data_IF_171095012091
#
_entry.id   IF_171095012091
#
_cell.length_a   1.000
_cell.length_b   1.000
_cell.length_c   1.000
_cell.angle_alpha   90.00
_cell.angle_beta   90.00
_cell.angle_gamma   90.00
#
_symmetry.space_group_name_H-M   'P 1'
#
loop_
_entity.id
_entity.type
_entity.pdbx_description
1 polymer ?
#
# COMPACT_ATOMS: atom_id res chain seq x y z
N UNK A 1 -14.53 17.92 -14.91
CA UNK A 1 -14.22 16.40 -14.75
C UNK A 1 -13.31 16.35 -13.12
N UNK A 2 -14.28 15.61 -12.36
CA UNK A 2 -13.20 15.13 -11.02
C UNK A 2 -12.79 14.29 -11.28
N UNK A 3 -11.39 14.44 -10.53
CA UNK A 3 -9.98 13.67 -11.14
C UNK A 3 -10.48 12.28 -10.42
N UNK A 4 -10.87 11.12 -11.09
CA UNK A 4 -11.33 9.88 -10.52
C UNK A 4 -10.26 9.16 -9.32
N UNK A 5 -9.16 9.39 -9.73
CA UNK A 5 -7.89 9.32 -8.87
C UNK A 5 -7.89 9.82 -7.39
N UNK A 6 -8.37 10.89 -7.34
CA UNK A 6 -8.99 11.65 -5.89
C UNK A 6 -9.60 10.84 -5.23
N UNK A 7 -11.11 10.34 -5.85
CA UNK A 7 -12.47 9.79 -5.21
C UNK A 7 -11.60 8.30 -4.85
N UNK A 8 -10.69 7.60 -5.90
CA UNK A 8 -10.43 6.12 -5.56
C UNK A 8 -9.68 5.77 -4.43
N UNK A 9 -8.84 7.28 -3.91
CA UNK A 9 -7.73 6.69 -3.18
C UNK A 9 -8.15 6.61 -1.95
N UNK A 10 -9.21 7.58 -1.38
CA UNK A 10 -9.63 6.97 0.35
C UNK A 10 -10.24 6.00 0.03
N UNK A 11 -11.38 5.30 -1.17
CA UNK A 11 -12.09 4.15 -0.77
C UNK A 11 -11.00 2.91 -0.74
N UNK A 12 -10.04 2.78 -1.07
CA UNK A 12 -8.92 1.96 -1.09
C UNK A 12 -8.44 2.08 0.15
N UNK A 13 -7.79 3.08 0.44
CA UNK A 13 -7.10 3.28 2.05
C UNK A 13 -8.57 3.12 2.64
N UNK A 14 -9.79 2.88 2.65
CA UNK A 14 -10.54 2.37 3.50
C UNK A 14 -11.04 0.59 3.89
N UNK A 15 -10.74 0.56 2.49
CA UNK A 15 -10.52 -1.37 2.14
C UNK A 15 -9.21 -1.80 2.53
N UNK A 16 -8.65 -1.47 2.36
CA UNK A 16 -7.21 -1.57 2.79
C UNK A 16 -7.23 -1.95 4.40
N UNK A 17 -7.20 -1.16 5.37
CA UNK A 17 -7.41 -0.44 6.52
C UNK A 17 -8.91 -2.00 7.25
N UNK A 18 -9.94 -2.15 6.92
CA UNK A 18 -10.82 -2.74 6.98
C UNK A 18 -10.48 -4.26 7.16
N UNK A 19 -9.48 -4.48 5.94
CA UNK A 19 -8.78 -5.69 5.82
C UNK A 19 -7.43 -6.09 6.62
N UNK A 20 -6.97 -4.57 7.62
CA UNK A 20 -5.71 -5.27 8.82
C UNK A 20 -4.76 -4.53 8.19
N UNK A 21 -5.07 -3.68 7.27
CA UNK A 21 -3.70 -3.65 6.39
C UNK A 21 -3.53 -1.94 6.71
N UNK A 22 -2.00 -1.74 6.51
CA UNK A 22 -1.58 -0.33 6.72
C UNK A 22 -1.52 0.50 5.78
N UNK A 23 -0.55 1.61 5.43
CA UNK A 23 0.60 2.30 4.41
C UNK A 23 1.36 2.72 5.14
N UNK A 24 2.71 2.05 5.09
CA UNK A 24 4.06 2.54 5.57
C UNK A 24 4.67 2.93 4.19
N UNK A 25 5.21 4.39 4.02
CA UNK A 25 6.19 5.15 3.54
C UNK A 25 7.77 4.53 4.33
N UNK A 26 8.31 3.45 3.66
CA UNK A 26 10.05 3.34 4.04
C UNK A 26 10.67 3.70 2.74
N UNK A 27 11.28 4.36 3.30
CA UNK A 27 13.14 4.66 2.65
C UNK A 27 13.84 3.52 2.55
N UNK A 28 13.62 3.35 0.98
CA UNK A 28 14.39 1.64 0.53
C UNK A 28 15.93 2.12 0.21
N UNK A 29 16.18 3.20 -0.14
CA UNK A 29 17.93 3.70 -0.88
C UNK A 29 17.62 5.11 -0.65
N UNK A 30 18.61 5.94 -0.37
CA UNK A 30 18.97 7.56 0.02
C UNK A 30 18.07 8.25 -1.03
N UNK A 31 17.32 9.11 -0.83
CA UNK A 31 16.01 9.87 -1.46
C UNK A 31 14.96 9.24 -2.53
N UNK A 32 14.94 7.40 -2.29
CA UNK A 32 14.01 6.71 -2.61
C UNK A 32 13.02 6.20 -2.04
N UNK A 33 11.81 6.55 -1.65
CA UNK A 33 10.88 6.25 -0.54
C UNK A 33 9.57 5.45 -1.61
N UNK A 34 8.93 4.19 -0.96
CA UNK A 34 8.17 3.67 -1.40
C UNK A 34 7.17 3.57 -0.47
N UNK A 35 5.79 3.45 -0.79
CA UNK A 35 4.80 2.91 0.15
C UNK A 35 3.97 1.07 -0.34
N UNK A 36 4.41 0.91 0.86
CA UNK A 36 4.09 -0.70 1.39
C UNK A 36 2.59 -0.96 2.15
N UNK A 37 1.50 -1.58 1.46
CA UNK A 37 0.67 -1.91 2.42
C UNK A 37 1.15 -3.18 3.41
N UNK A 38 1.14 -3.29 4.74
CA UNK A 38 1.40 -3.78 5.79
C UNK A 38 0.59 -4.82 6.14
N UNK A 39 0.52 -5.81 7.10
CA UNK A 39 -0.60 -6.08 7.75
C UNK A 39 -0.31 -5.46 9.12
N UNK A 40 -1.25 -5.09 10.15
CA UNK A 40 -1.28 -4.72 10.97
C UNK A 40 -0.86 -5.71 12.84
N UNK A 41 -0.81 -7.04 11.71
CA UNK A 41 -0.88 -7.92 13.03
C UNK A 41 0.48 -8.53 12.65
N UNK A 42 1.81 -8.97 13.38
CA UNK A 42 2.92 -9.88 13.10
C UNK A 42 2.60 -11.49 13.24
N UNK A 43 3.35 -11.99 12.19
CA UNK A 43 3.22 -12.71 12.07
C UNK A 43 4.20 -13.91 12.27
N UNK A 44 4.71 -14.89 12.34
CA UNK A 44 6.20 -15.94 12.35
C UNK A 44 6.11 -16.28 11.12
N UNK A 45 5.11 -16.52 10.26
CA UNK A 45 5.18 -16.98 9.06
C UNK A 45 6.25 -15.88 7.98
N UNK A 46 6.77 -16.49 6.92
CA UNK A 46 8.07 -15.80 5.76
C UNK A 46 6.92 -14.26 5.58
N UNK A 47 7.69 -13.98 5.12
CA UNK A 47 7.06 -12.52 4.38
C UNK A 47 6.78 -12.84 2.72
N UNK A 48 5.87 -12.76 2.09
CA UNK A 48 5.63 -12.41 1.17
C UNK A 48 5.39 -11.35 0.32
N UNK A 49 5.81 -10.90 -0.72
CA UNK A 49 5.65 -9.36 -1.18
C UNK A 49 4.88 -9.25 -2.52
N UNK A 50 4.00 -8.86 -2.92
CA UNK A 50 3.44 -8.72 -3.68
C UNK A 50 3.54 -7.45 -4.75
N UNK A 51 4.16 -7.64 -5.68
CA UNK A 51 4.88 -6.07 -6.75
C UNK A 51 3.34 -6.02 -7.59
N UNK A 52 3.12 -4.81 -8.37
CA UNK A 52 2.32 -4.76 -9.34
C UNK A 52 3.53 -4.56 -10.61
N UNK A 53 3.30 -4.99 -11.84
CA UNK A 53 2.80 -4.75 -12.82
C UNK A 53 3.33 -3.49 -13.52
N UNK A 54 3.94 -3.17 -14.43
CA UNK A 54 4.19 -2.03 -14.82
C UNK A 54 2.99 -1.26 -15.26
N UNK A 55 2.93 0.38 -14.92
CA UNK A 55 1.51 0.78 -15.30
C UNK A 55 0.58 0.10 -14.48
N UNK A 56 0.76 -0.65 -13.43
CA UNK A 56 -0.54 -1.05 -12.34
C UNK A 56 -0.11 0.31 -11.06
N UNK A 57 -1.48 -0.06 -10.74
CA UNK A 57 -1.44 0.84 -8.99
C UNK A 57 -2.87 1.37 -8.32
#
# INVERSE_FOLDING_TARGET
>A
MGNIFVVTKPILHFVMKSIGMISKLVEIEPGTTLHFWVPTISSTKPAVLFLHGFIAN
#
